data_IF_580522086918
#
_entry.id   IF_580522086918
#
_cell.length_a   1.000
_cell.length_b   1.000
_cell.length_c   1.000
_cell.angle_alpha   90.00
_cell.angle_beta   90.00
_cell.angle_gamma   90.00
#
_symmetry.space_group_name_H-M   'P 1'
#
loop_
_entity.id
_entity.type
_entity.pdbx_description
1 polymer ?
#
# COMPACT_ATOMS: atom_id res chain seq x y z
N UNK A 1 17.75 -5.61 -16.25
CA UNK A 1 17.64 -7.02 -15.65
C UNK A 1 17.47 -6.07 -13.82
N UNK A 2 16.70 -6.86 -13.54
CA UNK A 2 16.39 -6.02 -11.98
C UNK A 2 17.54 -7.04 -10.73
N UNK A 3 18.44 -6.15 -11.03
CA UNK A 3 19.74 -6.58 -10.05
C UNK A 3 20.01 -5.78 -8.69
N UNK A 4 19.54 -6.72 -7.19
CA UNK A 4 20.21 -6.01 -6.28
C UNK A 4 21.02 -6.03 -5.76
N UNK A 5 22.17 -5.33 -5.10
CA UNK A 5 23.33 -5.58 -4.43
C UNK A 5 22.77 -5.05 -3.14
N UNK A 6 22.54 -5.37 -1.85
CA UNK A 6 22.44 -5.25 -0.61
C UNK A 6 23.90 -5.67 0.70
N UNK A 7 24.27 -4.83 1.13
CA UNK A 7 25.60 -5.31 1.90
C UNK A 7 25.38 -4.77 3.48
N UNK A 8 24.90 -5.15 4.40
CA UNK A 8 24.71 -4.69 5.93
C UNK A 8 25.98 -5.35 6.87
N UNK A 9 26.15 -4.44 7.94
CA UNK A 9 26.98 -4.58 8.81
C UNK A 9 25.73 -4.84 10.12
N UNK A 10 25.51 -5.86 10.58
CA UNK A 10 24.61 -6.11 12.03
C UNK A 10 26.22 -6.71 12.81
N UNK A 11 26.28 -5.51 14.00
CA UNK A 11 27.14 -5.52 15.41
C UNK A 11 26.21 -5.78 16.54
N UNK A 12 25.88 -7.43 16.02
CA UNK A 12 25.30 -8.20 17.45
C UNK A 12 26.36 -8.28 18.81
N UNK A 13 26.12 -7.70 19.81
CA UNK A 13 26.37 -7.41 20.93
C UNK A 13 26.04 -9.13 21.44
N UNK A 14 26.62 -10.29 20.86
CA UNK A 14 26.80 -11.32 21.59
C UNK A 14 26.79 -11.49 23.26
N UNK A 15 26.04 -11.60 24.15
CA UNK A 15 26.43 -11.52 25.64
C UNK A 15 26.79 -13.37 25.29
N UNK A 16 27.73 -13.57 26.02
CA UNK A 16 28.22 -15.07 25.91
C UNK A 16 27.38 -15.85 26.72
N UNK A 17 27.14 -17.00 25.51
CA UNK A 17 26.32 -18.31 26.37
C UNK A 17 27.33 -19.04 27.25
N UNK A 18 27.40 -18.69 28.33
CA UNK A 18 27.46 -19.61 29.02
C UNK A 18 27.18 -21.06 29.23
N UNK A 19 27.80 -21.96 28.88
CA UNK A 19 27.31 -23.49 28.56
C UNK A 19 27.97 -23.72 29.80
N UNK A 20 27.24 -24.98 30.89
CA UNK A 20 28.16 -25.66 31.96
C UNK A 20 28.69 -27.19 31.19
N UNK A 21 30.28 -27.02 30.97
CA UNK A 21 30.87 -28.70 31.78
C UNK A 21 32.05 -28.50 31.61
N UNK A 22 33.25 -28.39 32.68
CA UNK A 22 34.46 -29.16 32.36
C UNK A 22 35.45 -28.67 31.86
N UNK A 23 36.18 -28.01 32.16
CA UNK A 23 37.87 -28.82 32.32
C UNK A 23 38.59 -27.32 32.99
N UNK A 24 39.31 -27.70 33.86
CA UNK A 24 40.19 -27.32 34.75
C UNK A 24 41.23 -27.12 33.66
N UNK A 25 42.05 -25.93 33.95
CA UNK A 25 43.55 -25.84 33.69
C UNK A 25 43.54 -23.86 33.89
N UNK A 26 44.38 -23.65 34.83
CA UNK A 26 44.86 -22.28 34.80
C UNK A 26 44.30 -20.97 35.14
N UNK A 27 44.55 -20.26 35.94
CA UNK A 27 44.18 -18.94 36.29
C UNK A 27 44.82 -17.78 35.10
N UNK A 28 44.21 -17.25 34.44
CA UNK A 28 44.61 -16.32 33.53
C UNK A 28 43.78 -14.82 33.83
N UNK A 29 43.79 -13.38 34.78
CA UNK A 29 43.15 -12.61 34.93
C UNK A 29 43.29 -11.89 33.10
N UNK A 30 42.59 -12.49 32.70
CA UNK A 30 41.92 -11.84 31.50
C UNK A 30 40.40 -11.02 31.75
N UNK A 31 40.07 -10.32 31.51
CA UNK A 31 38.63 -9.80 31.23
C UNK A 31 38.60 -10.06 29.75
N UNK A 32 37.87 -11.30 29.19
CA UNK A 32 37.12 -11.01 27.66
C UNK A 32 37.06 -9.78 27.33
N UNK A 33 38.02 -8.97 26.41
CA UNK A 33 37.50 -8.14 25.38
C UNK A 33 36.51 -8.42 24.63
N UNK A 34 35.39 -7.64 25.14
CA UNK A 34 34.01 -8.23 24.10
C UNK A 34 34.27 -7.89 22.71
N UNK A 35 34.53 -8.78 22.08
CA UNK A 35 35.03 -8.96 20.56
C UNK A 35 33.49 -8.32 20.16
N UNK A 36 33.35 -7.27 19.67
CA UNK A 36 32.00 -6.99 18.65
C UNK A 36 32.21 -8.00 17.55
N UNK A 37 31.59 -8.85 17.58
CA UNK A 37 31.71 -9.75 16.10
C UNK A 37 30.90 -9.11 14.80
N UNK A 38 31.34 -8.23 14.51
CA UNK A 38 30.91 -7.62 13.50
C UNK A 38 30.89 -9.11 12.11
N UNK A 39 29.37 -8.94 11.89
CA UNK A 39 28.76 -10.15 11.59
C UNK A 39 28.37 -9.64 10.00
N UNK A 40 29.06 -9.20 8.82
CA UNK A 40 28.59 -9.39 7.24
C UNK A 40 27.97 -9.68 7.07
N UNK A 41 26.32 -9.49 6.13
CA UNK A 41 25.96 -10.37 5.23
C UNK A 41 25.58 -9.37 3.78
N UNK A 42 25.98 -10.55 2.78
CA UNK A 42 25.89 -9.81 1.65
C UNK A 42 24.86 -10.46 0.89
N UNK A 43 24.04 -9.89 0.25
CA UNK A 43 23.03 -10.85 -0.69
C UNK A 43 23.07 -9.93 -1.89
N UNK A 44 23.12 -10.80 -3.15
CA UNK A 44 22.88 -10.51 -4.54
C UNK A 44 21.55 -11.38 -5.08
N UNK A 45 20.75 -10.55 -4.75
CA UNK A 45 19.42 -11.00 -5.65
C UNK A 45 18.93 -10.62 -7.14
N UNK A 46 18.92 -11.28 -8.07
CA UNK A 46 18.08 -11.01 -9.60
C UNK A 46 16.98 -11.78 -9.63
N UNK A 47 15.90 -10.73 -9.71
CA UNK A 47 14.48 -10.77 -9.62
C UNK A 47 14.25 -10.59 -11.40
N UNK A 48 15.17 -11.05 -12.19
CA UNK A 48 14.74 -10.98 -13.60
C UNK A 48 14.87 -9.96 -14.52
N UNK A 49 13.88 -10.39 -15.74
CA UNK A 49 13.43 -9.20 -16.31
C UNK A 49 12.10 -8.37 -15.18
N UNK A 50 12.36 -6.81 -15.02
CA UNK A 50 11.35 -6.34 -14.74
C UNK A 50 10.15 -6.05 -15.60
N UNK A 51 9.31 -6.77 -15.24
CA UNK A 51 7.64 -6.93 -15.52
C UNK A 51 7.18 -5.98 -14.40
N UNK A 52 7.26 -5.68 -13.34
CA UNK A 52 6.54 -4.51 -12.73
C UNK A 52 5.97 -5.76 -11.56
N UNK A 53 6.80 -6.58 -11.09
CA UNK A 53 6.42 -7.95 -10.59
C UNK A 53 6.55 -6.86 -8.85
N UNK A 54 5.62 -7.59 -7.94
CA UNK A 54 6.33 -7.50 -6.23
C UNK A 54 7.99 -8.11 -6.72
N UNK A 55 8.66 -7.55 -5.50
CA UNK A 55 9.86 -7.93 -5.26
C UNK A 55 10.08 -8.67 -3.57
N UNK A 56 8.89 -7.95 -2.69
CA UNK A 56 9.25 -8.91 -1.66
C UNK A 56 10.36 -8.78 -0.48
N UNK A 57 10.47 -9.59 -0.13
CA UNK A 57 11.25 -9.75 0.87
C UNK A 57 12.68 -10.39 0.55
N UNK A 58 13.94 -9.86 1.19
CA UNK A 58 15.26 -9.99 1.37
C UNK A 58 15.69 -11.24 2.25
N UNK A 59 15.32 -10.55 3.08
CA UNK A 59 15.99 -11.39 4.90
C UNK A 59 14.96 -10.64 5.71
N UNK A 60 14.85 -11.81 6.87
CA UNK A 60 14.32 -11.37 8.50
C UNK A 60 15.41 -12.06 8.88
N UNK A 61 15.93 -11.35 9.98
CA UNK A 61 16.71 -11.76 11.23
C UNK A 61 15.95 -11.87 12.44
N UNK A 62 15.81 -13.14 12.89
CA UNK A 62 15.08 -13.07 13.96
C UNK A 62 16.07 -14.00 15.44
N UNK A 63 15.56 -13.60 16.28
CA UNK A 63 17.04 -14.06 17.73
C UNK A 63 15.97 -14.99 18.44
N UNK A 64 17.17 -16.37 19.14
CA UNK A 64 16.76 -17.45 19.40
C UNK A 64 15.26 -17.70 20.10
N UNK A 65 14.57 -16.91 20.69
CA UNK A 65 13.14 -16.67 20.57
C UNK A 65 12.34 -17.01 19.65
N UNK A 66 12.74 -16.40 17.79
CA UNK A 66 12.08 -16.36 17.34
C UNK A 66 11.67 -14.66 16.87
N UNK A 67 11.91 -13.97 17.52
CA UNK A 67 11.80 -12.98 17.76
C UNK A 67 12.52 -12.09 16.61
N UNK A 68 11.48 -11.21 15.35
CA UNK A 68 12.11 -10.17 14.29
C UNK A 68 12.82 -9.52 15.03
N UNK A 69 14.02 -9.07 14.69
CA UNK A 69 15.11 -8.15 15.15
C UNK A 69 15.53 -7.04 13.95
N UNK A 70 15.64 -7.89 13.27
CA UNK A 70 15.84 -7.01 11.54
C UNK A 70 15.29 -7.89 10.28
N UNK A 71 15.27 -6.48 9.19
CA UNK A 71 15.23 -7.28 8.39
C UNK A 71 15.19 -6.31 7.19
N UNK A 72 15.36 -6.97 5.87
CA UNK A 72 14.62 -5.85 4.60
C UNK A 72 14.02 -6.59 3.69
N UNK A 73 13.55 -5.53 2.69
CA UNK A 73 12.63 -5.96 1.94
C UNK A 73 11.95 -5.02 1.13
N UNK A 74 11.04 -5.08 -0.04
CA UNK A 74 10.08 -4.25 -1.16
C UNK A 74 8.75 -3.84 -0.62
N UNK A 75 8.13 -3.40 -0.09
CA UNK A 75 6.90 -2.91 0.08
C UNK A 75 5.97 -3.00 -1.01
N UNK A 76 5.47 -3.85 -1.32
CA UNK A 76 4.12 -4.19 -2.68
C UNK A 76 2.91 -3.73 -1.43
N UNK A 77 2.25 -2.46 -2.12
CA UNK A 77 1.41 -1.96 -0.94
C UNK A 77 0.97 -0.89 -2.34
N UNK A 78 -0.73 -1.11 -2.41
CA UNK A 78 -1.70 0.23 -2.84
C UNK A 78 -2.29 0.26 -1.71
N UNK A 79 -2.41 1.71 -1.65
CA UNK A 79 -3.01 2.53 -0.63
C UNK A 79 -4.27 3.51 -1.21
N UNK A 80 -5.21 3.67 -0.86
CA UNK A 80 -6.50 4.14 -1.49
C UNK A 80 -6.12 5.04 -2.42
N UNK A 81 -6.21 4.67 -3.67
CA UNK A 81 -6.28 5.95 -4.73
C UNK A 81 -4.27 5.36 -5.43
N UNK A 82 -3.50 5.23 -4.74
CA UNK A 82 -1.73 5.06 -4.98
C UNK A 82 -1.58 3.88 -4.49
N UNK A 83 -0.22 3.33 -5.08
CA UNK A 83 0.77 2.28 -5.24
C UNK A 83 1.94 3.19 -4.83
N UNK A 84 2.60 2.63 -3.76
CA UNK A 84 4.07 3.08 -2.80
C UNK A 84 4.70 2.29 -4.26
N UNK A 85 5.84 3.07 -3.75
CA UNK A 85 7.48 2.84 -4.36
C UNK A 85 7.84 1.53 -4.03
N UNK A 86 7.81 0.50 -5.29
CA UNK A 86 7.91 -0.75 -5.33
C UNK A 86 9.39 -1.24 -5.21
N UNK A 87 10.00 -0.02 -5.29
CA UNK A 87 11.95 0.02 -5.61
C UNK A 87 12.09 0.41 -4.24
N UNK A 88 11.40 0.98 -3.38
CA UNK A 88 11.98 1.51 -1.84
C UNK A 88 12.40 0.07 -1.45
N UNK A 89 13.75 -0.15 -0.85
CA UNK A 89 14.46 -0.52 -0.19
C UNK A 89 14.06 -0.26 1.37
N UNK A 90 12.97 -1.10 2.35
CA UNK A 90 13.41 -0.85 3.66
C UNK A 90 14.16 -1.79 4.04
N UNK A 91 15.18 -1.16 5.27
CA UNK A 91 16.01 -1.37 6.44
C UNK A 91 15.38 -1.32 7.32
N UNK A 92 15.15 -2.09 8.04
CA UNK A 92 14.65 -1.67 9.87
C UNK A 92 15.74 -2.68 10.72
N UNK A 93 16.18 -2.34 11.85
CA UNK A 93 15.75 -3.20 13.35
C UNK A 93 15.46 -2.62 14.16
N UNK A 94 14.85 -3.39 14.87
CA UNK A 94 13.74 -3.22 16.17
C UNK A 94 14.04 -3.22 17.03
N UNK A 95 13.30 -1.85 17.78
CA UNK A 95 14.27 -2.49 19.57
C UNK A 95 13.98 -2.74 20.15
N UNK A 96 14.90 -3.61 21.29
CA UNK A 96 14.41 -4.30 21.97
C UNK A 96 12.42 -4.00 22.96
N UNK A 97 12.50 -5.46 23.05
CA UNK A 97 11.15 -5.44 23.55
C UNK A 97 10.65 -4.47 24.83
N UNK A 98 10.04 -3.94 24.64
CA UNK A 98 8.82 -3.18 25.61
C UNK A 98 9.71 -1.26 25.50
N UNK A 99 10.69 -1.00 24.32
CA UNK A 99 10.74 -0.09 23.94
C UNK A 99 10.62 0.51 22.55
N UNK A 100 9.06 -0.12 22.09
CA UNK A 100 8.46 0.32 21.11
C UNK A 100 7.79 1.61 21.04
N UNK A 101 7.56 2.39 21.58
CA UNK A 101 6.71 3.33 21.82
C UNK A 101 6.85 4.27 20.53
N UNK A 102 5.20 4.10 20.35
CA UNK A 102 5.40 5.24 19.21
C UNK A 102 5.26 6.83 19.54
N UNK A 103 5.92 7.26 18.70
CA UNK A 103 5.47 9.22 19.18
C UNK A 103 4.87 9.48 17.69
N UNK A 104 3.74 10.60 17.97
CA UNK A 104 2.83 10.88 17.14
C UNK A 104 3.35 12.17 17.19
N UNK A 105 3.57 12.75 16.09
CA UNK A 105 3.78 13.99 15.17
C UNK A 105 3.21 14.60 14.17
N UNK A 106 2.79 15.74 14.53
CA UNK A 106 1.45 16.69 13.48
C UNK A 106 2.07 17.53 12.57
N UNK A 107 2.24 17.06 11.59
CA UNK A 107 2.61 17.77 10.12
C UNK A 107 2.11 19.13 10.21
N UNK A 108 2.30 20.12 9.32
CA UNK A 108 1.57 21.50 8.95
C UNK A 108 0.65 20.83 7.67
N UNK A 109 -0.51 20.95 8.36
CA UNK A 109 -2.13 20.81 7.13
C UNK A 109 -1.84 21.01 5.66
N UNK A 110 -1.64 20.44 4.80
CA UNK A 110 -1.10 20.93 3.14
C UNK A 110 -1.74 21.76 2.67
N UNK A 111 -2.97 21.97 3.41
CA UNK A 111 -4.12 23.09 2.95
C UNK A 111 -5.03 22.80 1.68
N UNK A 112 -5.14 21.41 1.47
CA UNK A 112 -6.08 21.25 0.07
C UNK A 112 -7.32 20.40 0.34
N UNK A 113 -8.32 20.85 1.40
CA UNK A 113 -8.94 20.53 2.14
C UNK A 113 -9.58 19.35 2.91
N UNK A 114 -10.74 18.50 2.92
CA UNK A 114 -10.77 17.02 3.03
C UNK A 114 -10.57 16.37 2.22
N UNK A 115 -10.22 14.91 2.46
CA UNK A 115 -10.07 14.18 1.57
C UNK A 115 -8.54 14.15 1.08
N UNK A 116 -7.44 14.11 2.11
CA UNK A 116 -6.01 14.34 1.56
C UNK A 116 -5.57 12.35 1.37
N UNK A 117 -4.53 12.24 0.83
CA UNK A 117 -3.97 11.00 0.78
C UNK A 117 -2.52 11.47 0.37
N UNK A 118 -1.75 10.47 0.95
CA UNK A 118 -0.28 10.50 1.07
C UNK A 118 -0.02 9.42 -0.09
N UNK A 119 1.15 9.50 -0.67
CA UNK A 119 2.13 8.88 -1.59
C UNK A 119 3.77 8.85 -1.87
N UNK A 120 4.08 8.02 -2.23
CA UNK A 120 5.33 8.41 -2.23
C UNK A 120 5.97 7.97 -3.63
N UNK A 121 6.46 8.80 -4.15
CA UNK A 121 7.59 8.44 -5.76
C UNK A 121 8.82 8.94 -5.71
N UNK A 122 9.64 8.07 -6.25
CA UNK A 122 11.28 8.56 -6.07
C UNK A 122 11.96 9.00 -5.03
N UNK A 123 11.01 8.07 -4.06
CA UNK A 123 11.93 9.01 -2.63
C UNK A 123 11.17 9.94 -1.75
N UNK A 124 10.31 10.81 -2.62
CA UNK A 124 9.65 11.78 -1.82
C UNK A 124 8.28 11.53 -1.57
N UNK A 125 7.77 12.52 -0.50
CA UNK A 125 6.33 12.24 0.05
C UNK A 125 5.49 13.17 -0.91
N UNK A 126 3.79 12.95 -1.21
CA UNK A 126 3.23 13.71 -1.76
C UNK A 126 2.25 13.51 -1.28
N UNK A 127 0.92 14.81 -1.02
CA UNK A 127 -0.15 14.71 -0.80
C UNK A 127 -0.68 15.04 -1.87
N UNK A 128 -1.91 14.40 -2.20
CA UNK A 128 -3.23 14.56 -2.93
C UNK A 128 -4.85 14.69 -2.72
N UNK A 129 -5.16 15.71 -2.93
CA UNK A 129 -6.48 16.51 -2.42
C UNK A 129 -7.75 15.94 -4.23
N UNK A 130 -8.29 15.27 -3.84
CA UNK A 130 -9.76 15.43 -5.51
C UNK A 130 -10.65 16.58 -5.12
N UNK A 131 -10.93 17.26 -3.65
CA UNK A 131 -11.54 18.18 -3.29
C UNK A 131 -10.74 19.58 -4.12
N UNK A 132 -9.32 19.64 -3.78
CA UNK A 132 -8.18 20.65 -4.10
C UNK A 132 -8.30 20.92 -5.80
N UNK A 133 -9.23 20.38 -6.55
CA UNK A 133 -9.43 20.23 -8.00
C UNK A 133 -8.19 19.39 -8.39
N UNK A 134 -7.73 18.13 -7.71
CA UNK A 134 -6.51 16.83 -8.05
C UNK A 134 -5.41 17.61 -7.52
N UNK A 135 -5.32 19.01 -6.51
CA UNK A 135 -4.19 19.22 -6.03
C UNK A 135 -3.13 18.12 -5.74
N UNK A 136 -1.82 18.48 -6.04
CA UNK A 136 -0.77 17.95 -5.49
C UNK A 136 0.53 18.25 -4.75
N UNK A 137 0.48 18.29 -3.78
CA UNK A 137 1.69 19.19 -3.03
C UNK A 137 3.17 18.21 -2.42
N UNK A 138 4.66 18.79 -2.79
CA UNK A 138 5.32 17.92 -2.18
C UNK A 138 5.93 18.47 -0.64
N UNK A 139 6.10 17.04 -0.24
CA UNK A 139 6.55 17.28 1.24
C UNK A 139 8.27 18.08 0.96
N UNK A 140 8.70 18.78 1.58
CA UNK A 140 10.16 19.38 1.84
C UNK A 140 10.14 19.43 3.28
N UNK A 141 10.91 18.21 4.11
CA UNK A 141 11.49 18.16 4.98
C UNK A 141 12.23 19.24 5.62
N UNK A 142 12.95 19.80 4.65
CA UNK A 142 13.85 20.84 5.40
C UNK A 142 13.56 21.80 5.69
N UNK A 143 12.55 22.64 5.15
CA UNK A 143 11.60 23.49 5.23
C UNK A 143 10.58 23.22 5.68
N UNK A 144 9.97 21.93 6.37
CA UNK A 144 8.98 21.72 7.07
C UNK A 144 7.71 21.89 6.06
N UNK A 145 7.55 22.36 5.09
CA UNK A 145 6.32 22.95 4.05
C UNK A 145 6.19 21.81 3.17
N UNK A 146 4.59 22.46 2.69
CA UNK A 146 4.05 21.33 1.57
C UNK A 146 4.12 22.36 0.01
N UNK A 147 4.66 22.00 -0.71
CA UNK A 147 5.47 22.65 -1.63
C UNK A 147 4.09 22.27 -3.17
N UNK A 148 4.28 23.21 -3.61
CA UNK A 148 2.98 23.16 -4.86
C UNK A 148 4.18 22.49 -5.88
N UNK A 149 4.40 21.62 -6.03
CA UNK A 149 5.09 20.63 -6.98
C UNK A 149 4.82 19.16 -7.21
N UNK A 150 4.49 19.02 -9.00
CA UNK A 150 4.03 17.29 -9.04
C UNK A 150 5.10 16.80 -9.49
N UNK A 151 5.08 15.38 -9.29
CA UNK A 151 6.10 14.25 -9.30
C UNK A 151 6.51 14.56 -10.54
N UNK A 152 8.17 14.14 -11.01
CA UNK A 152 8.83 14.36 -11.81
C UNK A 152 8.06 13.65 -13.24
N UNK A 153 8.07 14.38 -14.03
CA UNK A 153 7.10 13.89 -15.72
C UNK A 153 5.62 13.88 -15.58
N UNK A 154 5.00 14.63 -14.67
CA UNK A 154 3.57 14.61 -14.63
C UNK A 154 3.35 16.15 -14.67
N UNK A 155 2.00 16.49 -15.59
CA UNK A 155 1.56 17.98 -16.10
C UNK A 155 0.14 17.85 -14.80
N UNK A 156 -0.44 16.96 -14.34
CA UNK A 156 -1.15 16.64 -13.55
C UNK A 156 -1.60 15.23 -12.82
N UNK A 157 -2.37 14.84 -11.55
CA UNK A 157 -2.42 13.65 -11.04
C UNK A 157 -3.75 13.44 -10.73
N UNK A 158 -4.53 12.83 -11.25
CA UNK A 158 -6.04 12.15 -10.83
C UNK A 158 -6.39 10.65 -10.01
N UNK A 159 -6.84 10.76 -9.41
CA UNK A 159 -7.35 8.94 -8.52
C UNK A 159 -6.44 8.07 -9.82
N UNK A 160 -5.66 7.41 -9.26
CA UNK A 160 -4.70 6.27 -10.10
C UNK A 160 -4.13 6.36 -11.07
N UNK A 161 -3.60 7.93 -11.27
CA UNK A 161 -2.30 8.40 -11.99
C UNK A 161 -1.31 7.94 -10.85
N UNK A 162 -0.12 8.36 -11.31
CA UNK A 162 1.24 7.56 -10.92
C UNK A 162 2.55 7.69 -11.95
N UNK A 163 3.84 7.31 -10.57
CA UNK A 163 5.03 7.20 -11.69
C UNK A 163 5.89 5.52 -11.17
N UNK A 164 6.19 4.95 -11.95
CA UNK A 164 7.01 4.31 -11.37
C UNK A 164 8.22 3.59 -12.31
N UNK A 165 9.31 3.52 -10.93
CA UNK A 165 10.69 3.35 -12.20
C UNK A 165 10.20 1.76 -12.64
N UNK A 166 10.94 1.45 -13.75
CA UNK A 166 10.41 0.14 -14.79
C UNK A 166 11.66 0.23 -15.78
N UNK A 167 12.29 -0.72 -15.38
CA UNK A 167 13.81 -0.99 -15.67
C UNK A 167 14.97 -0.18 -15.59
N UNK A 168 15.67 0.57 -16.64
CA UNK A 168 16.27 1.40 -16.07
C UNK A 168 15.36 3.12 -16.23
N UNK A 169 13.85 3.28 -16.60
CA UNK A 169 13.22 4.25 -16.95
C UNK A 169 12.15 4.32 -15.96
N UNK A 170 11.24 5.43 -16.37
CA UNK A 170 10.23 5.96 -15.76
C UNK A 170 8.94 5.59 -16.65
N UNK A 171 7.82 4.89 -16.20
CA UNK A 171 6.78 5.14 -16.40
C UNK A 171 6.10 5.76 -15.40
N UNK A 172 4.93 6.42 -16.46
CA UNK A 172 4.25 7.90 -15.94
C UNK A 172 2.57 7.49 -16.85
N UNK A 173 1.80 6.93 -15.87
CA UNK A 173 0.06 7.63 -16.15
C UNK A 173 0.03 8.05 -15.79
N UNK A 174 -1.37 9.43 -16.55
CA UNK A 174 -1.87 10.28 -16.18
C UNK A 174 -2.62 10.90 -17.28
N UNK A 175 -3.71 11.53 -17.08
CA UNK A 175 -4.71 11.84 -18.04
C UNK A 175 -5.31 10.65 -19.07
N UNK A 176 -5.48 10.07 -18.73
CA UNK A 176 -5.71 9.04 -19.64
C UNK A 176 -4.51 8.43 -20.75
N UNK A 177 -3.61 8.12 -20.35
CA UNK A 177 -2.09 8.24 -21.26
C UNK A 177 -1.38 7.80 -20.22
N UNK A 178 -0.03 6.81 -20.77
CA UNK A 178 0.82 6.74 -20.77
C UNK A 178 2.25 6.86 -21.18
N UNK A 179 3.23 7.31 -20.65
CA UNK A 179 4.65 7.56 -21.22
C UNK A 179 6.32 6.78 -20.84
N UNK A 180 6.87 6.08 -20.98
CA UNK A 180 7.90 5.50 -20.80
C UNK A 180 8.77 6.74 -21.26
N UNK A 181 10.09 7.15 -20.39
CA UNK A 181 11.06 7.90 -20.59
C UNK A 181 10.63 8.87 -21.65
N UNK A 182 9.22 9.91 -21.29
CA UNK A 182 8.98 10.78 -22.11
C UNK A 182 8.42 10.01 -23.52
N UNK A 183 8.45 9.31 -23.77
CA UNK A 183 7.80 8.94 -25.43
C UNK A 183 6.34 8.16 -24.57
N UNK A 184 5.65 8.50 -25.37
CA UNK A 184 4.00 8.26 -25.39
C UNK A 184 4.30 6.97 -25.69
N UNK A 185 3.63 5.94 -24.88
CA UNK A 185 2.92 4.63 -24.97
C UNK A 185 1.75 4.15 -25.32
N UNK A 186 0.74 4.93 -24.61
CA UNK A 186 -0.81 5.06 -24.48
C UNK A 186 -1.25 6.03 -25.08
N UNK A 187 -1.92 6.51 -25.99
CA UNK A 187 -2.73 7.64 -26.10
C UNK A 187 -3.98 7.78 -25.60
N UNK A 188 -4.67 8.95 -25.25
CA UNK A 188 -5.77 9.07 -24.62
C UNK A 188 -7.10 8.41 -25.39
N UNK A 189 -7.72 7.89 -25.24
CA UNK A 189 -8.99 7.08 -26.16
C UNK A 189 -9.71 8.30 -27.02
N UNK A 190 -10.27 7.59 -27.86
CA UNK A 190 -11.01 8.46 -28.81
C UNK A 190 -12.53 9.21 -28.48
N UNK A 191 -13.31 8.05 -27.51
CA UNK A 191 -14.00 8.25 -26.41
C UNK A 191 -13.74 7.86 -24.96
N UNK A 192 -15.12 8.46 -24.01
CA UNK A 192 -14.81 8.13 -23.07
C UNK A 192 -13.44 8.24 -22.07
N UNK A 193 -13.31 7.28 -20.67
CA UNK A 193 -11.54 8.02 -20.09
C UNK A 193 -11.58 6.76 -19.81
N UNK A 194 -9.96 6.67 -19.45
CA UNK A 194 -9.18 5.63 -19.36
C UNK A 194 -8.69 6.23 -17.82
N UNK A 195 -8.69 5.73 -16.43
CA UNK A 195 -8.31 6.05 -15.18
C UNK A 195 -8.04 4.40 -14.35
N UNK A 196 -7.35 4.70 -13.24
CA UNK A 196 -6.97 3.77 -12.38
C UNK A 196 -5.97 3.16 -13.04
N UNK A 197 -4.77 3.42 -13.00
CA UNK A 197 -3.84 2.35 -14.09
C UNK A 197 -2.85 1.77 -13.45
N UNK A 198 -2.42 0.74 -13.37
CA UNK A 198 -1.45 -0.39 -12.89
C UNK A 198 -0.34 -1.00 -13.99
N UNK A 199 0.11 -1.02 -13.29
CA UNK A 199 1.38 -1.66 -14.27
C UNK A 199 2.10 -3.22 -13.69
N UNK A 200 2.09 -4.07 -14.00
CA UNK A 200 2.14 -5.55 -13.31
C UNK A 200 2.73 -6.35 -14.47
N UNK A 201 3.41 -7.53 -14.28
CA UNK A 201 3.15 -8.93 -14.84
C UNK A 201 3.24 -8.77 -16.77
N UNK A 202 4.23 -7.63 -16.83
CA UNK A 202 4.60 -7.15 -18.40
C UNK A 202 2.97 -6.47 -19.00
N UNK A 203 2.14 -5.81 -18.13
CA UNK A 203 0.63 -5.22 -19.04
C UNK A 203 0.67 -4.07 -18.35
N UNK A 204 0.66 -3.19 -18.94
CA UNK A 204 -0.67 -1.96 -18.76
C UNK A 204 -1.74 -2.25 -18.30
N UNK A 205 -2.35 -1.67 -17.13
CA UNK A 205 -4.02 -1.96 -16.62
C UNK A 205 -4.69 -0.80 -16.41
N UNK A 206 -6.00 -0.43 -16.53
CA UNK A 206 -6.38 0.50 -16.38
C UNK A 206 -7.79 0.09 -16.68
N UNK A 207 -8.81 1.10 -16.19
CA UNK A 207 -10.37 0.77 -16.23
C UNK A 207 -10.48 1.62 -17.49
N UNK A 208 -11.55 1.45 -18.66
CA UNK A 208 -12.11 2.46 -19.78
C UNK A 208 -13.95 2.53 -19.35
N UNK A 209 -14.29 4.18 -18.69
CA UNK A 209 -15.69 4.04 -19.24
C UNK A 209 -15.75 4.76 -20.36
N UNK A 210 -16.69 4.21 -21.01
CA UNK A 210 -17.05 4.82 -22.35
C UNK A 210 -19.07 4.27 -22.55
N UNK A 211 -19.00 5.52 -23.14
CA UNK A 211 -20.82 5.42 -23.27
C UNK A 211 -20.72 4.52 -25.09
N UNK A 212 -21.65 4.16 -25.55
CA UNK A 212 -21.82 2.91 -26.48
C UNK A 212 -23.46 3.12 -26.57
N UNK A 213 -23.54 3.89 -27.79
CA UNK A 213 -25.06 4.41 -28.30
C UNK A 213 -26.03 5.15 -26.57
N UNK A 214 -26.70 4.33 -26.29
CA UNK A 214 -27.71 4.80 -24.93
C UNK A 214 -27.03 3.72 -23.94
N UNK A 215 -26.39 3.05 -24.30
CA UNK A 215 -25.30 2.54 -22.83
C UNK A 215 -24.39 3.07 -22.36
N UNK A 216 -23.79 3.08 -21.15
CA UNK A 216 -22.36 3.36 -20.27
C UNK A 216 -21.99 1.90 -19.63
N UNK A 217 -20.80 1.56 -20.69
CA UNK A 217 -19.95 0.73 -20.24
C UNK A 217 -18.45 1.05 -19.30
N UNK A 218 -17.86 0.06 -18.52
CA UNK A 218 -17.06 -0.07 -17.71
C UNK A 218 -16.67 -1.79 -18.32
N UNK A 219 -14.82 -1.28 -18.44
CA UNK A 219 -14.37 -2.40 -19.09
C UNK A 219 -12.95 -1.99 -17.91
N UNK A 220 -12.53 -3.30 -18.08
CA UNK A 220 -10.86 -3.10 -17.43
C UNK A 220 -10.24 -3.78 -18.48
N UNK A 221 -8.92 -3.11 -18.90
CA UNK A 221 -8.30 -3.21 -20.23
C UNK A 221 -6.80 -4.08 -19.40
N UNK A 222 -6.32 -4.98 -20.18
CA UNK A 222 -4.98 -5.92 -19.86
C UNK A 222 -4.37 -5.54 -21.42
N UNK A 223 -3.21 -4.60 -21.56
CA UNK A 223 -2.70 -4.01 -22.64
C UNK A 223 -1.26 -4.89 -22.31
N UNK A 224 -0.57 -5.70 -23.08
CA UNK A 224 1.13 -6.44 -23.10
C UNK A 224 1.67 -5.04 -23.35
N UNK A 225 3.21 -5.11 -22.58
CA UNK A 225 4.09 -4.01 -23.08
C UNK A 225 4.76 -4.34 -22.21
N UNK A 226 6.25 -4.20 -22.80
CA UNK A 226 7.76 -4.04 -22.23
C UNK A 226 8.29 -3.20 -22.13
N UNK A 227 9.30 -3.06 -21.32
CA UNK A 227 10.67 -2.05 -21.64
C UNK A 227 11.33 -2.48 -22.87
N UNK A 228 10.98 -3.41 -23.35
CA UNK A 228 11.86 -4.51 -24.97
C UNK A 228 10.34 -4.04 -25.48
N UNK A 229 9.33 -3.54 -25.76
CA UNK A 229 8.35 -2.92 -26.97
C UNK A 229 9.05 -2.16 -27.74
N UNK A 230 8.94 -2.35 -28.96
CA UNK A 230 9.92 -0.87 -29.84
C UNK A 230 8.31 -0.21 -30.23
N UNK A 231 6.85 -0.67 -30.12
CA UNK A 231 6.14 -0.21 -30.57
C UNK A 231 4.95 0.74 -29.52
N UNK A 232 4.36 1.95 -29.67
CA UNK A 232 3.50 1.88 -28.81
C UNK A 232 2.56 0.82 -28.16
N UNK A 233 1.68 1.13 -27.50
CA UNK A 233 0.25 -0.03 -27.41
C UNK A 233 -0.57 -0.27 -28.22
N UNK A 234 -0.94 -1.16 -28.80
CA UNK A 234 -2.12 -1.32 -29.39
C UNK A 234 -2.92 -1.91 -28.94
N UNK A 235 -4.10 -1.28 -29.01
CA UNK A 235 -5.39 -1.81 -28.05
C UNK A 235 -6.19 -2.73 -28.71
N UNK A 236 -5.98 -3.17 -29.89
CA UNK A 236 -6.37 -4.07 -30.45
C UNK A 236 -5.97 -5.80 -29.61
N UNK A 237 -4.63 -5.46 -29.31
CA UNK A 237 -3.81 -6.64 -28.61
C UNK A 237 -3.77 -7.19 -27.09
N UNK A 238 -5.19 -5.63 -26.08
CA UNK A 238 -5.76 -5.93 -25.19
C UNK A 238 -6.46 -7.26 -24.78
N UNK A 239 -5.93 -7.45 -23.35
CA UNK A 239 -7.26 -8.34 -23.12
C UNK A 239 -7.82 -7.66 -22.50
N UNK A 240 -9.66 -8.18 -22.81
CA UNK A 240 -10.77 -6.25 -21.75
C UNK A 240 -11.39 -7.61 -21.59
N UNK A 241 -11.91 -7.34 -20.12
CA UNK A 241 -13.20 -7.72 -19.19
C UNK A 241 -14.23 -6.25 -19.10
N UNK A 242 -15.57 -6.86 -19.67
CA UNK A 242 -16.45 -5.72 -19.21
C UNK A 242 -17.55 -6.17 -18.08
N UNK A 243 -17.23 -5.53 -17.68
CA UNK A 243 -17.73 -5.22 -15.67
C UNK A 243 -19.33 -5.74 -16.05
N UNK A 244 -19.77 -6.07 -15.00
CA UNK A 244 -21.02 -6.41 -14.83
C UNK A 244 -21.83 -5.26 -14.68
N UNK A 245 -21.90 -4.35 -14.30
CA UNK A 245 -21.81 -2.60 -14.16
C UNK A 245 -21.74 -2.00 -14.67
N UNK A 246 -22.31 -0.47 -15.31
CA UNK A 246 -21.48 0.46 -15.75
C UNK A 246 -20.88 1.11 -14.14
N UNK A 247 -19.77 2.05 -14.44
CA UNK A 247 -18.96 2.82 -13.69
C UNK A 247 -18.56 2.16 -12.15
N UNK A 248 -18.26 0.50 -12.53
CA UNK A 248 -18.23 -0.11 -11.31
C UNK A 248 -16.43 0.68 -11.46
N UNK A 249 -15.55 1.20 -10.47
CA UNK A 249 -14.33 2.29 -9.78
C UNK A 249 -14.03 1.17 -8.95
N UNK A 250 -12.49 1.17 -8.85
CA UNK A 250 -11.67 0.90 -7.81
C UNK A 250 -11.11 1.38 -7.11
N UNK A 251 -10.72 1.57 -5.94
CA UNK A 251 -9.72 2.09 -5.44
C UNK A 251 -8.25 1.71 -5.33
N UNK A 252 -8.25 0.36 -5.08
CA UNK A 252 -6.61 -0.46 -5.54
C UNK A 252 -6.02 -1.55 -5.66
N UNK A 253 -5.09 -1.86 -6.59
CA UNK A 253 -5.09 -2.73 -7.18
C UNK A 253 -3.59 -3.86 -6.32
N UNK A 254 -3.63 -5.13 -7.09
CA UNK A 254 -2.77 -6.13 -5.97
C UNK A 254 -2.29 -7.07 -6.99
N UNK A 255 -1.30 -8.00 -6.14
CA UNK A 255 -0.81 -9.02 -7.02
C UNK A 255 -0.67 -10.40 -5.98
N UNK A 256 -0.69 -11.47 -6.31
CA UNK A 256 -0.55 -12.63 -5.88
C UNK A 256 0.28 -13.78 -7.08
N UNK A 257 1.67 -13.93 -6.80
CA UNK A 257 2.10 -14.54 -7.76
C UNK A 257 2.41 -13.88 -9.11
N UNK A 258 1.52 -14.90 -10.05
CA UNK A 258 1.48 -14.30 -11.57
C UNK A 258 0.18 -13.66 -11.59
N UNK A 259 -0.70 -13.29 -10.76
CA UNK A 259 -2.15 -13.01 -10.70
C UNK A 259 -2.10 -11.41 -10.46
N UNK A 260 -2.47 -10.71 -11.55
CA UNK A 260 -2.83 -9.02 -11.05
C UNK A 260 -4.39 -9.05 -10.79
N UNK A 261 -4.81 -7.85 -9.25
CA UNK A 261 -6.27 -8.18 -9.23
C UNK A 261 -6.29 -7.10 -8.74
N UNK A 262 -7.87 -6.87 -8.73
CA UNK A 262 -8.82 -5.02 -8.48
C UNK A 262 -9.95 -5.79 -7.97
N UNK A 263 -10.63 -4.92 -7.25
CA UNK A 263 -12.13 -4.55 -6.72
C UNK A 263 -12.88 -3.68 -6.86
N UNK A 264 -13.84 -3.93 -7.38
CA UNK A 264 -15.04 -2.86 -7.90
C UNK A 264 -15.76 -1.91 -6.34
N UNK A 265 -16.15 -0.94 -6.42
CA UNK A 265 -16.38 -0.11 -5.01
C UNK A 265 -18.16 -1.09 -4.94
N UNK A 266 -18.47 -1.98 -5.89
CA UNK A 266 -19.67 -3.12 -6.17
C UNK A 266 -19.36 -4.35 -5.86
N UNK A 267 -18.32 -4.37 -5.69
CA UNK A 267 -17.74 -6.25 -4.86
C UNK A 267 -17.39 -7.00 -6.03
N UNK A 268 -17.23 -6.33 -7.49
CA UNK A 268 -16.54 -6.92 -8.36
C UNK A 268 -15.27 -7.43 -8.41
N UNK A 269 -14.45 -8.69 -7.76
CA UNK A 269 -13.37 -8.98 -7.85
C UNK A 269 -12.86 -9.75 -9.32
N UNK A 270 -11.51 -9.01 -9.80
CA UNK A 270 -11.24 -9.27 -11.43
C UNK A 270 -9.56 -9.55 -11.40
N UNK A 271 -9.35 -10.42 -12.05
CA UNK A 271 -8.03 -11.51 -11.09
C UNK A 271 -7.48 -11.60 -13.00
N UNK A 272 -6.80 -11.21 -13.43
CA UNK A 272 -6.08 -11.57 -14.70
C UNK A 272 -4.53 -12.03 -14.09
N UNK A 273 -4.63 -13.77 -15.20
CA UNK A 273 -3.64 -14.65 -14.90
C UNK A 273 -3.89 -15.21 -16.23
N UNK A 274 -2.31 -15.70 -16.73
CA UNK A 274 -2.03 -16.40 -18.27
C UNK A 274 -3.64 -15.90 -19.43
N UNK A 275 -2.99 -14.25 -19.31
CA UNK A 275 -3.69 -13.76 -20.52
C UNK A 275 -4.68 -13.71 -20.49
N UNK A 276 -5.60 -13.88 -19.44
CA UNK A 276 -6.95 -13.49 -19.54
C UNK A 276 -7.84 -13.27 -18.24
N UNK A 277 -8.73 -12.41 -18.39
CA UNK A 277 -9.42 -12.05 -17.54
C UNK A 277 -10.35 -13.15 -16.77
N UNK A 278 -10.62 -13.44 -15.15
CA UNK A 278 -11.72 -13.90 -14.01
C UNK A 278 -12.43 -13.38 -13.53
N UNK A 279 -13.74 -13.55 -13.26
CA UNK A 279 -14.21 -12.70 -12.29
C UNK A 279 -14.27 -13.98 -11.27
N UNK A 280 -13.84 -13.66 -10.08
CA UNK A 280 -13.83 -14.42 -9.24
C UNK A 280 -15.09 -14.35 -8.01
N UNK A 281 -15.06 -12.92 -8.37
CA UNK A 281 -16.50 -12.27 -6.94
C UNK A 281 -17.46 -11.46 -7.88
N UNK A 282 -18.64 -11.86 -8.23
CA UNK A 282 -19.60 -11.35 -9.06
C UNK A 282 -19.83 -10.16 -8.12
N UNK A 283 -19.88 -8.57 -8.60
CA UNK A 283 -20.55 -7.50 -8.41
C UNK A 283 -21.93 -7.74 -8.07
N UNK A 284 -22.34 -6.58 -7.33
CA UNK A 284 -24.05 -6.52 -6.66
C UNK A 284 -24.13 -5.37 -6.63
N UNK A 285 -25.08 -5.02 -7.14
CA UNK A 285 -25.83 -3.25 -7.11
C UNK A 285 -26.36 -3.01 -6.24
N UNK A 286 -26.66 -1.88 -4.99
CA UNK A 286 -27.24 -1.51 -4.54
C UNK A 286 -26.15 -2.12 -3.02
N UNK A 287 -24.94 -3.05 -2.82
CA UNK A 287 -24.31 -3.16 -2.37
C UNK A 287 -22.83 -2.82 -2.53
N UNK A 288 -22.86 -2.16 -1.13
CA UNK A 288 -21.49 -1.32 -0.82
C UNK A 288 -20.52 -2.38 -0.63
N UNK A 289 -19.32 -2.95 -1.72
CA UNK A 289 -18.20 -3.28 -1.20
C UNK A 289 -17.11 -2.75 -1.88
N UNK A 290 -16.38 -2.51 -0.70
CA UNK A 290 -14.94 -1.68 -1.36
C UNK A 290 -13.82 -2.30 -0.69
N UNK A 291 -12.48 -2.07 -1.49
CA UNK A 291 -11.28 -2.62 -0.87
C UNK A 291 -10.14 -1.20 -1.25
N UNK A 292 -10.14 -0.83 -0.37
CA UNK A 292 -9.23 0.60 0.03
C UNK A 292 -7.93 0.19 -0.05
N UNK A 293 -7.45 -0.72 0.18
CA UNK A 293 -5.88 -1.41 -0.09
C UNK A 293 -5.99 -2.70 0.08
N UNK A 294 -4.63 -2.89 -0.44
CA UNK A 294 -3.97 -4.04 -1.01
C UNK A 294 -2.81 -4.79 -0.57
N UNK A 295 -2.42 -5.46 -0.17
CA UNK A 295 -1.34 -5.49 0.47
C UNK A 295 -0.60 -6.96 0.26
N UNK A 296 1.11 -7.05 -0.29
CA UNK A 296 1.61 -8.36 -0.36
C UNK A 296 2.06 -8.70 1.34
N UNK A 297 1.64 -9.86 2.09
CA UNK A 297 2.03 -9.72 3.30
C UNK A 297 1.86 -11.72 3.12
N UNK A 298 2.98 -12.08 3.44
CA UNK A 298 4.01 -13.20 3.25
C UNK A 298 3.32 -14.31 2.34
N UNK A 299 2.39 -14.95 2.62
CA UNK A 299 2.06 -15.90 1.54
C UNK A 299 0.58 -15.79 0.67
N UNK A 300 0.19 -14.46 1.15
CA UNK A 300 -1.06 -13.99 1.00
C UNK A 300 -1.20 -12.81 0.22
N UNK A 301 -2.37 -12.04 0.21
CA UNK A 301 -2.76 -10.55 -0.28
C UNK A 301 -3.42 -10.39 0.57
N UNK A 302 -3.59 -9.25 1.49
CA UNK A 302 -4.66 -8.31 2.32
C UNK A 302 -5.61 -7.92 1.56
N UNK A 303 -6.66 -7.46 1.59
CA UNK A 303 -7.76 -6.98 1.37
C UNK A 303 -7.96 -5.73 2.11
N UNK A 304 -7.97 -4.59 2.35
CA UNK A 304 -8.86 -3.78 3.49
C UNK A 304 -10.15 -3.12 2.89
N UNK A 305 -11.05 -3.72 3.39
CA UNK A 305 -12.36 -3.82 3.39
C UNK A 305 -13.50 -2.69 3.83
N UNK A 306 -14.14 -2.43 3.11
CA UNK A 306 -15.49 -1.43 3.59
C UNK A 306 -16.40 -2.75 3.06
N UNK A 307 -18.12 -3.14 3.52
CA UNK A 307 -18.41 -1.98 5.25
C UNK A 307 -18.09 -2.87 6.11
N UNK A 308 -16.89 -3.86 6.96
CA UNK A 308 -17.09 -4.60 7.78
C UNK A 308 -16.22 -4.39 8.63
N UNK A 309 -14.92 -2.94 7.46
CA UNK A 309 -13.78 -2.97 8.32
C UNK A 309 -12.66 -4.00 8.50
N UNK A 310 -13.20 -5.32 8.30
CA UNK A 310 -11.89 -6.68 8.51
C UNK A 310 -11.49 -6.27 7.07
N UNK A 311 -10.38 -6.99 7.45
CA UNK A 311 -9.57 -7.50 6.25
C UNK A 311 -10.01 -9.01 5.75
N UNK A 312 -9.12 -8.65 4.58
CA UNK A 312 -10.13 -10.59 3.76
C UNK A 312 -8.57 -10.83 3.05
N UNK A 313 -8.25 -12.12 3.16
CA UNK A 313 -6.86 -12.75 2.41
C UNK A 313 -7.44 -13.50 1.35
N UNK A 314 -6.35 -13.58 0.30
CA UNK A 314 -6.45 -13.97 -0.95
C UNK A 314 -5.13 -14.67 -1.45
N UNK A 315 -5.67 -15.89 -1.47
CA UNK A 315 -4.54 -16.92 -1.76
C UNK A 315 -4.57 -17.82 -3.18
N UNK A 316 -5.40 -16.81 -4.39
CA UNK A 316 -5.03 -17.52 -5.70
C UNK A 316 -6.70 -18.21 -5.71
N UNK A 317 -7.92 -17.85 -4.80
CA UNK A 317 -9.35 -17.97 -4.63
C UNK A 317 -10.10 -17.05 -4.14
N UNK A 318 -11.17 -17.41 -4.11
CA UNK A 318 -12.32 -16.58 -3.48
C UNK A 318 -11.66 -16.03 -2.55
N UNK A 319 -11.83 -14.24 -1.84
CA UNK A 319 -11.21 -13.92 -0.60
C UNK A 319 -11.63 -14.21 0.66
N UNK A 320 -11.21 -14.99 1.62
CA UNK A 320 -11.45 -15.42 2.81
C UNK A 320 -11.48 -14.12 3.94
N UNK A 321 -12.71 -13.88 4.76
CA UNK A 321 -13.03 -12.38 5.53
C UNK A 321 -12.05 -13.09 6.92
N UNK A 322 -11.06 -12.19 6.99
CA UNK A 322 -10.44 -12.22 8.66
C UNK A 322 -11.39 -11.78 9.82
N UNK A 323 -12.11 -12.53 10.41
CA UNK A 323 -13.08 -11.76 11.02
C UNK A 323 -12.47 -10.96 12.52
N UNK A 324 -12.57 -9.80 12.72
CA UNK A 324 -12.08 -9.19 13.56
C UNK A 324 -10.52 -8.46 13.51
N UNK A 325 -9.96 -8.49 12.29
CA UNK A 325 -8.91 -8.37 11.71
C UNK A 325 -8.86 -6.95 11.06
N UNK A 326 -8.60 -5.34 10.96
CA UNK A 326 -8.33 -5.25 13.11
C UNK A 326 -9.33 -5.20 14.06
N UNK A 327 -9.16 -5.17 15.17
CA UNK A 327 -10.02 -5.20 16.22
C UNK A 327 -11.35 -3.88 16.13
N UNK A 328 -12.29 -4.04 16.32
CA UNK A 328 -13.39 -2.52 16.54
C UNK A 328 -12.92 -1.61 17.86
N UNK A 329 -12.44 -0.73 17.65
CA UNK A 329 -12.41 0.41 18.87
C UNK A 329 -13.27 0.19 19.63
N UNK A 330 -13.21 -0.10 21.01
CA UNK A 330 -14.53 -0.46 21.67
C UNK A 330 -15.42 1.28 22.13
N UNK A 331 -16.65 1.25 22.29
CA UNK A 331 -17.41 2.28 22.58
C UNK A 331 -17.77 3.33 21.27
N UNK A 332 -17.45 2.84 19.82
CA UNK A 332 -18.37 3.17 18.55
C UNK A 332 -19.00 2.19 18.23
N UNK A 333 -19.49 2.09 17.11
CA UNK A 333 -21.05 1.99 16.36
C UNK A 333 -19.72 0.79 15.13
N UNK A 334 -20.29 -0.33 15.06
CA UNK A 334 -20.07 -1.46 14.40
C UNK A 334 -20.73 -1.13 13.15
N UNK A 335 -21.38 -0.11 13.00
CA UNK A 335 -22.35 -0.62 11.50
C UNK A 335 -22.23 -0.26 10.13
N UNK A 336 -20.74 0.55 10.42
CA UNK A 336 -20.00 0.91 9.16
C UNK A 336 -18.76 1.20 9.47
N UNK A 337 -17.41 0.56 9.32
CA UNK A 337 -16.20 0.39 8.98
C UNK A 337 -15.51 0.47 7.92
N UNK A 338 -14.43 0.95 7.27
CA UNK A 338 -13.48 1.22 6.28
C UNK A 338 -12.21 0.77 6.97
N UNK A 339 -12.11 -0.27 6.55
CA UNK A 339 -10.16 -0.54 6.56
C UNK A 339 -9.58 -0.32 5.28
N UNK A 340 -9.03 0.93 5.54
CA UNK A 340 -8.44 1.93 4.38
C UNK A 340 -6.97 1.67 3.85
N UNK A 341 -6.55 1.45 4.98
CA UNK A 341 -5.05 1.56 4.62
C UNK A 341 -4.02 0.67 4.90
N UNK A 342 -2.92 0.18 4.60
CA UNK A 342 -2.06 -1.10 5.48
C UNK A 342 -1.14 -0.68 4.71
N UNK A 343 0.44 -0.58 5.69
CA UNK A 343 1.91 -0.80 5.59
C UNK A 343 2.42 -1.87 6.44
N UNK A 344 3.45 -1.81 5.79
CA UNK A 344 4.87 -2.43 6.96
C UNK A 344 5.78 -2.20 7.27
N UNK A 345 5.65 -1.72 8.58
CA UNK A 345 6.34 -0.94 9.16
C UNK A 345 7.67 -1.50 10.38
N UNK A 346 8.79 -1.50 10.08
CA UNK A 346 9.71 -2.28 11.04
C UNK A 346 9.11 -3.67 11.09
N UNK A 347 8.74 -4.38 9.80
CA UNK A 347 8.64 -5.70 9.81
C UNK A 347 7.23 -6.27 10.27
N UNK A 348 6.41 -5.08 11.22
CA UNK A 348 4.63 -5.26 11.69
C UNK A 348 3.87 -4.70 10.50
N UNK A 349 3.10 -5.25 10.87
CA UNK A 349 1.24 -5.19 9.70
C UNK A 349 0.88 -3.76 10.77
N UNK A 350 0.47 -2.77 9.93
CA UNK A 350 -0.03 -1.51 10.34
C UNK A 350 -1.47 -1.03 9.61
N UNK A 351 -2.77 -1.09 10.39
CA UNK A 351 -4.08 -0.85 9.81
C UNK A 351 -4.40 0.35 10.15
N UNK A 352 -4.61 1.12 9.06
CA UNK A 352 -5.93 2.69 9.52
C UNK A 352 -6.87 2.01 9.17
N UNK A 353 -7.89 2.59 10.15
CA UNK A 353 -9.45 2.28 10.11
C UNK A 353 -10.59 3.63 10.13
N UNK A 354 -11.27 3.27 9.05
CA UNK A 354 -12.22 4.82 9.46
C UNK A 354 -13.88 4.36 9.90
N UNK A 355 -14.61 4.88 10.86
CA UNK A 355 -14.96 6.20 10.44
C UNK A 355 -14.27 7.15 11.87
N UNK A 356 -13.41 6.69 12.61
CA UNK A 356 -12.69 6.84 14.09
C UNK A 356 -11.16 7.24 13.72
N UNK A 357 -10.33 7.02 12.66
CA UNK A 357 -9.17 7.05 12.29
C UNK A 357 -7.81 6.59 13.17
N UNK A 358 -8.21 5.33 13.36
CA UNK A 358 -7.85 4.49 14.19
C UNK A 358 -6.59 3.98 13.79
N UNK A 359 -5.61 3.44 14.68
CA UNK A 359 -4.39 2.77 14.04
C UNK A 359 -3.95 1.94 14.82
N UNK A 360 -3.99 0.53 13.79
CA UNK A 360 -3.59 -0.79 14.80
C UNK A 360 -2.44 -1.28 14.07
N UNK A 361 -1.62 -2.07 15.21
CA UNK A 361 -0.52 -2.97 14.61
C UNK A 361 -0.98 -4.67 14.90
N UNK A 362 -0.47 -5.07 14.01
CA UNK A 362 -0.88 -6.47 14.18
C UNK A 362 0.77 -7.23 14.31
N UNK A 363 0.95 -7.94 15.75
CA UNK A 363 2.25 -8.49 16.42
C UNK A 363 2.17 -9.93 16.01
N UNK A 364 2.85 -10.44 15.07
CA UNK A 364 2.83 -11.61 14.85
C UNK A 364 3.23 -12.78 15.88
N UNK A 365 4.01 -12.49 16.37
CA UNK A 365 4.96 -13.25 17.37
C UNK A 365 3.96 -13.58 18.75
N UNK A 366 3.26 -13.06 18.94
CA UNK A 366 1.95 -13.30 20.39
C UNK A 366 0.38 -13.13 19.28
N UNK A 367 1.00 -13.13 18.52
CA UNK A 367 -0.90 -13.43 17.47
C UNK A 367 -1.89 -12.06 17.96
N UNK A 368 -1.32 -10.61 18.16
CA UNK A 368 -2.52 -10.02 19.05
C UNK A 368 -1.78 -8.17 18.18
N UNK A 369 -3.07 -8.27 18.02
CA UNK A 369 -3.45 -6.37 17.72
C UNK A 369 -2.99 -5.57 19.30
N UNK A 370 -2.21 -4.77 19.05
CA UNK A 370 -2.13 -3.44 19.58
C UNK A 370 -3.62 -2.51 18.92
N UNK A 371 -4.04 -1.75 19.91
CA UNK A 371 -4.28 0.21 19.50
C UNK A 371 -3.06 0.75 19.51
N UNK A 372 -3.18 1.67 18.43
CA UNK A 372 -2.39 2.74 18.45
C UNK A 372 -2.50 4.19 18.71
N UNK A 373 -4.13 3.83 19.12
CA UNK A 373 -4.60 4.94 19.03
C UNK A 373 -5.59 5.57 17.87
N UNK A 374 -5.57 6.75 18.04
CA UNK A 374 -6.23 7.50 17.00
C UNK A 374 -6.08 8.99 16.43
N UNK A 375 -6.29 9.11 15.20
CA UNK A 375 -5.22 10.62 14.86
C UNK A 375 -5.52 11.65 15.49
N UNK A 376 -7.04 11.26 16.00
CA UNK A 376 -8.12 12.66 16.20
C UNK A 376 -8.41 12.61 18.05
N UNK A 377 -8.37 13.64 18.83
CA UNK A 377 -8.78 13.84 19.84
C UNK A 377 -10.42 13.92 20.21
N UNK A 378 -11.06 14.93 19.28
CA UNK A 378 -12.28 14.74 19.38
C UNK A 378 -12.93 14.36 17.76
N UNK A 379 -14.35 14.07 18.13
CA UNK A 379 -15.55 14.16 19.36
C UNK A 379 -14.92 12.97 20.31
N UNK A 380 -15.50 13.10 21.25
CA UNK A 380 -15.67 11.85 22.19
C UNK A 380 -16.41 10.37 21.66
N UNK A 381 -15.31 9.33 21.67
CA UNK A 381 -16.26 8.29 21.25
C UNK A 381 -17.63 8.06 21.60
N UNK A 382 -18.47 7.46 20.45
CA UNK A 382 -19.86 7.34 20.88
C UNK A 382 -20.23 6.23 19.33
N UNK A 383 -21.17 5.25 20.45
CA UNK A 383 -21.59 3.78 19.54
C UNK A 383 -22.88 4.95 19.00
N UNK A 384 -23.72 6.22 19.07
CA UNK A 384 -25.02 5.92 19.23
C UNK A 384 -24.89 7.16 17.44
N UNK A 385 -23.54 7.31 16.69
CA UNK A 385 -23.60 7.36 15.63
C UNK A 385 -22.34 6.62 14.76
N UNK A 386 -22.60 6.43 13.38
CA UNK A 386 -21.54 5.47 12.59
C UNK A 386 -20.38 6.71 12.50
N UNK A 387 -21.04 7.42 12.00
CA UNK A 387 -19.34 8.70 11.54
C UNK A 387 -19.42 9.26 12.40
N UNK A 388 -17.96 9.95 13.07
CA UNK A 388 -17.90 11.85 13.48
C UNK A 388 -19.16 12.54 12.86
N UNK A 389 -19.27 13.35 13.72
CA UNK A 389 -20.26 14.69 13.12
C UNK A 389 -21.58 14.30 12.65
N UNK A 390 -22.10 13.17 12.56
CA UNK A 390 -23.52 13.01 11.55
C UNK A 390 -24.21 14.40 11.86
N UNK A 391 -24.50 14.68 12.94
CA UNK A 391 -26.06 15.77 13.15
C UNK A 391 -25.26 17.02 12.70
N UNK A 392 -24.16 17.21 12.58
CA UNK A 392 -23.25 18.74 11.95
C UNK A 392 -23.61 18.66 10.23
N UNK A 393 -23.17 17.31 9.76
CA UNK A 393 -23.21 17.29 8.65
C UNK A 393 -24.49 16.91 8.06
N UNK A 394 -25.43 16.59 8.50
CA UNK A 394 -27.02 16.87 8.55
C UNK A 394 -27.51 18.07 8.25
N UNK A 395 -27.37 19.05 9.58
CA UNK A 395 -27.51 20.04 9.76
C UNK A 395 -27.00 21.04 8.40
N UNK A 396 -25.81 20.75 8.03
CA UNK A 396 -25.40 21.36 6.45
C UNK A 396 -25.52 20.36 5.66
N UNK A 397 -26.60 19.67 5.61
CA UNK A 397 -27.03 18.76 4.37
C UNK A 397 -25.55 18.12 3.61
N UNK A 398 -24.85 18.06 4.31
CA UNK A 398 -24.09 17.12 3.55
C UNK A 398 -23.57 15.36 3.52
N UNK A 399 -23.25 14.73 2.63
CA UNK A 399 -23.11 13.65 3.26
C UNK A 399 -22.46 13.40 4.48
N UNK A 400 -23.42 12.07 4.89
CA UNK A 400 -23.04 11.93 6.27
C UNK A 400 -21.39 11.59 6.90
N UNK A 401 -20.62 10.58 5.89
CA UNK A 401 -19.38 10.67 6.19
C UNK A 401 -18.73 11.81 6.08
N UNK A 402 -19.12 12.95 5.63
CA UNK A 402 -18.00 14.11 4.64
C UNK A 402 -17.14 14.01 5.56
N UNK A 403 -17.54 14.13 6.92
CA UNK A 403 -16.33 14.72 8.06
C UNK A 403 -15.88 13.51 9.02
N UNK A 404 -16.23 12.48 8.33
CA UNK A 404 -15.38 11.16 9.05
C UNK A 404 -13.84 11.14 9.41
N UNK A 405 -13.13 10.47 10.04
CA UNK A 405 -11.92 10.69 10.43
C UNK A 405 -11.18 9.62 9.45
N UNK A 406 -10.52 9.65 8.57
CA UNK A 406 -9.52 9.07 8.06
C UNK A 406 -8.49 8.57 7.90
N UNK A 407 -7.39 7.38 7.69
CA UNK A 407 -6.27 7.18 7.99
C UNK A 407 -6.35 6.64 6.00
N UNK A 408 -6.10 7.75 5.33
CA UNK A 408 -6.35 7.60 3.83
C UNK A 408 -4.74 7.11 3.10
N UNK A 409 -3.51 7.43 3.80
CA UNK A 409 -2.73 6.68 3.67
C UNK A 409 -1.57 6.25 4.64
N UNK A 410 -0.40 5.16 4.54
CA UNK A 410 0.48 5.24 5.49
C UNK A 410 1.41 4.84 4.65
N UNK A 411 2.35 5.19 4.81
CA UNK A 411 3.58 5.54 4.01
C UNK A 411 5.07 5.79 4.69
N UNK A 412 5.63 4.56 4.64
CA UNK A 412 6.91 4.93 4.95
C UNK A 412 7.95 5.29 4.54
N UNK A 413 8.78 5.79 4.92
CA UNK A 413 9.86 7.03 4.43
C UNK A 413 10.88 7.21 5.95
N UNK A 414 12.11 6.53 5.30
CA UNK A 414 13.38 6.91 6.37
C UNK A 414 13.05 6.27 7.44
N UNK A 415 13.36 6.79 8.59
CA UNK A 415 13.09 6.18 10.02
C UNK A 415 11.63 6.34 10.31
N UNK A 416 10.31 6.92 9.53
CA UNK A 416 8.89 7.54 10.25
C UNK A 416 7.93 7.04 9.25
N UNK A 417 6.69 6.88 9.81
CA UNK A 417 5.76 6.36 9.03
C UNK A 417 4.98 7.48 8.65
N UNK A 418 4.29 7.72 7.63
CA UNK A 418 3.35 9.43 7.52
C UNK A 418 2.48 9.01 7.21
#
# INVERSE_FOLDING_TARGET
MCRVFVMFCLTLALLPVLTPASAVIAQGNAQPAATSNQIEYSVEVDFGQDRGQSLGSLFEVRDASGRLQAGAGFQDVYNTRFRTGRRTLQFFIRPDSGKDQLTLERLPHPDQGTGVYLTEFDGQLYSWSYAGNNSVRRWDAASEKWLAELPPGMQSMRSGDGTMRLGSGQLVFAENQAWYNGKQILAPPESGRYYNFYYAEGHLFFYHEQQEGEEYLTRILACPWTTDSKAAIDLSDATILTTKFPRETPFAWGQYGRQVLTVSNMGGMYVFENDAWKTVVEGLINTSYQVYSMLHWYDRVLLAQYPTGNLFEYQGKEPVQLQGWPPVLPGVSTAARESQTMALYRGELLVGVWPWAEMWRYERQTNSWRSLGRAFTHPELTDKQVHPYEQHTERYRLVLNHWGQRVTSLVPQGDSLY
#
